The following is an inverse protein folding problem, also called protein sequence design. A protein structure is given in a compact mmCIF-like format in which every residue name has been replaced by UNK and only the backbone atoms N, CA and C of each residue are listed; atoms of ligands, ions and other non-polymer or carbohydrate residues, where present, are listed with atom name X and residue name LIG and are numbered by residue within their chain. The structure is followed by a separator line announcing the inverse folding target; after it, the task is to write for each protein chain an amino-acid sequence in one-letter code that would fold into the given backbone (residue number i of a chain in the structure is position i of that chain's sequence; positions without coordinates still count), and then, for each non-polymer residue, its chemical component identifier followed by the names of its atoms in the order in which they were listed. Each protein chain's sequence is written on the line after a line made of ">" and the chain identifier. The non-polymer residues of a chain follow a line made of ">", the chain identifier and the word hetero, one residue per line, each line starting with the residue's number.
data_IF_375356291487
#
_entry.id   IF_375356291487
#
_cell.length_a   1.000
_cell.length_b   1.000
_cell.length_c   1.000
_cell.angle_alpha   90.00
_cell.angle_beta   90.00
_cell.angle_gamma   90.00
#
_symmetry.space_group_name_H-M   'P 1'
#
loop_
_entity.id
_entity.type
_entity.pdbx_description
1 polymer ?
#
# COMPACT_ATOMS: atom_id res chain seq x y z
N UNK A 1 -15.47 28.62 -10.71
CA UNK A 1 -16.50 29.06 -11.55
C UNK A 1 -16.45 27.86 -12.48
N UNK A 2 -17.47 27.39 -12.95
CA UNK A 2 -18.17 26.79 -14.26
C UNK A 2 -18.26 26.94 -15.73
N UNK A 3 -17.47 26.71 -16.55
CA UNK A 3 -17.36 26.99 -18.24
C UNK A 3 -18.09 26.18 -18.99
N UNK A 4 -18.83 26.25 -19.42
CA UNK A 4 -19.35 25.35 -20.86
C UNK A 4 -18.24 25.17 -21.61
N UNK A 5 -17.30 24.51 -22.63
CA UNK A 5 -16.65 24.98 -23.10
C UNK A 5 -16.98 23.80 -24.14
N UNK A 6 -16.62 23.64 -25.93
CA UNK A 6 -16.24 22.65 -26.64
C UNK A 6 -15.26 21.86 -26.39
N UNK A 7 -16.10 20.25 -27.00
CA UNK A 7 -15.07 19.18 -26.43
C UNK A 7 -13.57 19.83 -26.88
N UNK A 8 -13.56 20.30 -27.99
CA UNK A 8 -11.90 20.28 -27.97
C UNK A 8 -11.23 21.49 -27.73
N UNK A 9 -11.88 22.02 -26.63
CA UNK A 9 -11.31 22.60 -25.75
C UNK A 9 -10.80 21.78 -24.26
N UNK A 10 -12.01 20.99 -24.21
CA UNK A 10 -11.30 19.65 -22.91
C UNK A 10 -10.25 18.75 -23.25
N UNK A 11 -10.62 18.19 -24.64
CA UNK A 11 -9.26 17.57 -25.66
C UNK A 11 -7.85 17.97 -24.98
N UNK A 12 -8.01 19.53 -25.55
CA UNK A 12 -6.57 20.57 -25.25
C UNK A 12 -6.03 20.37 -23.67
N UNK A 13 -6.97 20.28 -22.97
CA UNK A 13 -7.14 20.29 -21.29
C UNK A 13 -6.13 19.02 -20.86
N UNK A 14 -7.10 18.26 -21.39
CA UNK A 14 -7.02 16.64 -20.42
C UNK A 14 -5.67 16.47 -21.61
N UNK A 15 -4.49 16.83 -22.57
CA UNK A 15 -3.91 16.28 -23.63
C UNK A 15 -4.05 15.77 -23.72
N UNK A 16 -5.58 15.29 -24.97
CA UNK A 16 -5.81 14.10 -25.35
C UNK A 16 -6.28 13.27 -24.90
N UNK A 17 -6.72 12.70 -23.45
CA UNK A 17 -6.85 11.95 -22.50
C UNK A 17 -8.63 12.00 -22.17
N UNK A 18 -8.70 10.70 -22.24
CA UNK A 18 -10.68 10.99 -21.82
C UNK A 18 -10.52 11.59 -20.91
N UNK A 19 -11.93 12.72 -21.24
CA UNK A 19 -11.99 13.98 -19.96
C UNK A 19 -13.51 13.29 -19.51
N UNK A 20 -14.42 12.60 -20.57
CA UNK A 20 -15.63 12.20 -20.47
C UNK A 20 -16.82 13.58 -20.54
N UNK A 21 -16.40 14.44 -21.10
CA UNK A 21 -17.12 15.87 -21.16
C UNK A 21 -16.86 17.02 -20.10
N UNK A 22 -15.91 16.20 -18.94
CA UNK A 22 -15.79 17.01 -18.02
C UNK A 22 -14.26 17.25 -17.37
N UNK A 23 -13.66 18.65 -17.51
CA UNK A 23 -12.09 18.72 -16.72
C UNK A 23 -12.39 19.69 -15.41
N UNK A 24 -11.49 19.31 -14.22
CA UNK A 24 -11.34 20.48 -13.06
C UNK A 24 -9.91 21.03 -13.10
N UNK A 25 -9.31 21.84 -12.75
CA UNK A 25 -8.75 22.62 -12.43
C UNK A 25 -8.47 22.31 -10.84
N UNK A 26 -7.37 21.29 -10.41
CA UNK A 26 -7.36 20.93 -9.14
C UNK A 26 -5.53 21.25 -8.51
N UNK A 27 -5.17 21.24 -7.37
CA UNK A 27 -4.19 21.75 -7.01
C UNK A 27 -3.67 19.67 -6.81
N UNK A 28 -2.58 19.99 -7.27
CA UNK A 28 -1.80 18.83 -6.97
C UNK A 28 -1.90 18.16 -5.44
N UNK A 29 -1.95 16.73 -5.21
CA UNK A 29 -2.21 15.87 -4.19
C UNK A 29 -0.99 15.26 -3.56
N UNK A 30 -0.69 16.16 -2.20
CA UNK A 30 0.68 15.84 -1.57
C UNK A 30 0.45 14.48 -0.75
N UNK A 31 1.48 13.83 -0.50
CA UNK A 31 1.53 13.37 0.29
C UNK A 31 1.39 14.05 2.09
N UNK A 32 0.81 13.91 2.94
CA UNK A 32 1.02 13.66 4.45
C UNK A 32 2.00 13.59 5.28
N UNK A 33 2.49 14.06 6.00
CA UNK A 33 3.21 14.14 6.91
C UNK A 33 3.00 12.56 8.13
N UNK A 34 3.88 12.06 8.33
CA UNK A 34 3.78 10.84 9.45
C UNK A 34 3.76 11.46 10.50
N UNK A 35 4.27 12.79 10.91
CA UNK A 35 3.49 13.48 12.15
C UNK A 35 2.35 14.10 12.04
N UNK A 36 1.50 14.29 11.08
CA UNK A 36 0.25 14.24 11.11
C UNK A 36 -1.15 13.07 11.27
N UNK A 37 -0.17 12.06 10.96
CA UNK A 37 -1.00 10.86 11.35
C UNK A 37 -0.72 10.74 13.32
N UNK A 38 -0.29 11.07 13.89
CA UNK A 38 0.19 10.97 15.03
C UNK A 38 -0.57 11.22 15.84
N UNK A 39 -1.48 12.37 15.40
CA UNK A 39 -2.79 12.81 15.92
C UNK A 39 -4.09 11.77 16.04
N UNK A 40 -4.63 11.63 17.28
CA UNK A 40 -5.95 10.87 17.03
C UNK A 40 -7.20 11.82 16.36
N UNK A 41 -7.62 11.54 15.46
CA UNK A 41 -8.74 11.72 14.76
C UNK A 41 -10.00 11.68 15.85
N UNK A 42 -9.96 12.72 16.45
CA UNK A 42 -11.27 13.07 17.03
C UNK A 42 -12.45 12.97 16.67
N UNK A 43 -12.83 11.59 15.75
CA UNK A 43 -14.06 11.50 14.68
C UNK A 43 -15.01 10.47 14.69
N UNK A 44 -15.62 10.35 15.85
CA UNK A 44 -16.77 9.59 16.03
C UNK A 44 -16.89 7.64 15.56
N UNK A 45 -17.02 7.04 16.77
CA UNK A 45 -17.44 5.81 16.95
C UNK A 45 -16.67 4.58 16.47
N UNK A 46 -16.43 3.72 17.31
CA UNK A 46 -15.65 2.69 17.59
C UNK A 46 -13.61 2.74 17.00
N UNK A 47 -13.54 3.65 18.54
CA UNK A 47 -11.89 3.67 18.71
C UNK A 47 -10.74 2.09 19.12
N UNK A 48 -11.92 1.11 18.61
CA UNK A 48 -11.24 -0.05 19.10
C UNK A 48 -10.22 -0.88 18.66
N UNK A 49 -9.94 -0.64 16.80
CA UNK A 49 -9.55 -1.63 16.48
C UNK A 49 -9.63 -1.71 14.30
N UNK A 50 -8.48 -0.67 14.55
CA UNK A 50 -8.08 -0.56 13.21
C UNK A 50 -7.12 -0.18 13.09
N UNK A 51 -5.52 -1.12 12.41
CA UNK A 51 -4.14 -0.95 13.03
C UNK A 51 -4.00 -1.85 11.75
N UNK A 52 -4.33 -1.70 10.63
CA UNK A 52 -3.47 -1.90 9.38
C UNK A 52 -2.63 -0.89 8.59
N UNK A 53 -1.49 -0.68 9.08
CA UNK A 53 -0.29 0.13 8.17
C UNK A 53 0.00 -1.08 6.80
N UNK A 54 -0.19 -0.28 5.71
CA UNK A 54 0.31 -0.99 4.95
C UNK A 54 1.90 -0.05 3.84
N UNK A 55 3.12 -0.61 3.73
CA UNK A 55 4.00 -0.26 3.55
C UNK A 55 4.32 -0.21 2.32
N UNK A 56 4.63 0.63 0.93
CA UNK A 56 4.86 -0.31 -0.27
C UNK A 56 7.04 0.09 -0.10
N UNK A 57 7.54 -1.37 -1.01
CA UNK A 57 8.40 -0.81 -1.35
C UNK A 57 8.38 -0.31 -3.10
N UNK A 58 9.03 0.40 -3.06
CA UNK A 58 10.13 0.33 -4.53
C UNK A 58 11.64 -0.06 -4.26
N UNK A 59 12.51 -0.89 -5.31
CA UNK A 59 13.29 -1.08 -5.42
C UNK A 59 13.80 0.58 -5.61
N UNK A 60 15.03 0.37 -6.61
CA UNK A 60 15.59 1.57 -7.43
C UNK A 60 14.72 2.92 -7.57
N UNK A 61 15.50 3.58 -6.70
CA UNK A 61 14.37 5.35 -6.87
C UNK A 61 14.28 5.60 -7.91
N UNK A 62 12.68 5.42 -7.85
CA UNK A 62 11.89 6.18 -8.81
C UNK A 62 11.19 5.19 -10.04
N UNK A 63 11.02 4.00 -9.30
CA UNK A 63 10.82 3.21 -10.33
C UNK A 63 9.14 2.47 -9.92
N UNK A 64 8.64 2.83 -9.23
CA UNK A 64 7.49 2.15 -8.73
C UNK A 64 6.59 2.66 -9.72
N UNK A 65 5.88 1.25 -10.51
CA UNK A 65 4.59 1.51 -11.52
C UNK A 65 3.55 2.84 -10.96
N UNK A 66 3.19 3.93 -10.92
CA UNK A 66 2.05 4.47 -11.08
C UNK A 66 1.11 3.63 -10.89
N UNK A 67 0.32 2.93 -12.08
CA UNK A 67 -0.66 1.93 -12.00
C UNK A 67 -0.69 1.08 -11.07
N UNK A 68 0.33 0.33 -10.53
CA UNK A 68 0.34 -0.26 -9.50
C UNK A 68 0.06 0.39 -8.09
N UNK A 69 0.99 1.89 -7.55
CA UNK A 69 0.67 2.19 -6.66
C UNK A 69 -1.09 2.72 -6.73
N UNK A 70 -1.63 3.11 -7.98
CA UNK A 70 -3.02 3.42 -7.53
C UNK A 70 -4.10 1.82 -7.43
N UNK A 71 -3.71 1.09 -7.89
CA UNK A 71 -5.39 -0.12 -7.95
C UNK A 71 -4.47 -0.38 -6.55
N UNK A 72 -3.47 -0.35 -5.63
CA UNK A 72 -3.09 -0.72 -4.32
C UNK A 72 -4.17 -0.31 -3.53
N UNK A 73 -3.74 1.25 -3.70
CA UNK A 73 -4.24 2.64 -3.10
C UNK A 73 -5.87 2.07 -2.93
N UNK A 74 -6.81 1.78 -4.12
CA UNK A 74 -7.73 1.38 -4.10
C UNK A 74 -7.97 0.36 -3.42
N UNK A 75 -7.32 -0.71 -3.26
CA UNK A 75 -7.17 -2.25 -2.99
C UNK A 75 -7.48 -2.14 -1.21
N UNK A 76 -6.41 -0.83 -1.14
CA UNK A 76 -6.20 -0.87 0.78
C UNK A 76 -7.78 0.29 1.40
N UNK A 77 -8.12 0.96 0.81
CA UNK A 77 -9.11 1.99 0.58
C UNK A 77 -10.56 0.83 0.68
N UNK A 78 -10.78 -0.23 -0.08
CA UNK A 78 -11.84 -0.88 -0.17
C UNK A 78 -11.68 -2.00 1.32
N UNK A 79 -10.53 -2.49 1.47
CA UNK A 79 -10.39 -3.00 2.21
C UNK A 79 -10.80 -3.04 3.43
N UNK A 80 -10.97 -1.37 3.83
CA UNK A 80 -10.40 -1.16 5.52
C UNK A 80 -9.08 -0.87 5.84
N UNK A 81 -7.89 -0.62 5.26
CA UNK A 81 -6.66 -0.06 5.52
C UNK A 81 -7.09 0.87 6.09
N UNK A 82 -6.17 1.19 7.58
CA UNK A 82 -6.27 2.59 7.74
C UNK A 82 -5.35 3.75 7.65
N UNK A 83 -4.26 3.72 6.29
CA UNK A 83 -3.20 4.03 6.81
C UNK A 83 -2.19 3.28 5.45
N UNK A 84 -1.77 4.30 4.49
CA UNK A 84 -0.55 4.24 3.84
C UNK A 84 0.14 4.73 3.50
N UNK A 85 1.24 4.35 3.64
CA UNK A 85 2.97 4.83 4.12
C UNK A 85 3.81 4.51 2.94
N UNK A 86 4.26 5.51 2.40
CA UNK A 86 5.19 5.23 1.29
C UNK A 86 6.67 6.34 1.06
N UNK A 87 7.67 5.69 1.11
CA UNK A 87 8.86 6.25 0.85
C UNK A 87 9.12 7.38 -0.32
N UNK A 88 9.21 8.51 0.34
CA UNK A 88 9.53 10.06 -0.52
C UNK A 88 10.94 9.43 -1.06
N UNK A 89 11.57 8.67 -1.05
CA UNK A 89 12.68 9.00 -2.30
C UNK A 89 12.37 7.54 -3.14
N UNK A 90 12.10 6.82 -3.41
CA UNK A 90 11.84 5.77 -4.02
C UNK A 90 10.33 5.74 -4.46
N UNK A 91 9.10 6.05 -4.39
CA UNK A 91 7.81 6.51 -4.42
C UNK A 91 7.49 6.79 -5.53
N UNK A 92 6.61 6.80 -6.73
CA UNK A 92 6.44 7.75 -7.75
C UNK A 92 5.10 8.64 -7.03
N UNK A 93 5.26 10.10 -7.84
CA UNK A 93 4.43 11.08 -6.74
C UNK A 93 2.72 10.37 -7.22
N UNK A 94 1.70 11.70 -6.30
CA UNK A 94 0.81 10.83 -6.39
C UNK A 94 0.47 11.90 -8.13
N UNK A 95 0.92 11.27 -9.05
CA UNK A 95 0.24 11.32 -10.57
C UNK A 95 -1.17 11.11 -10.54
N UNK A 96 -1.36 11.92 -11.91
CA UNK A 96 -3.24 11.41 -13.01
C UNK A 96 -3.03 10.14 -13.09
N UNK A 97 -1.99 9.81 -13.14
CA UNK A 97 -2.35 7.76 -13.60
C UNK A 97 -2.60 7.42 -12.03
N UNK A 98 -1.89 7.55 -11.00
CA UNK A 98 -2.48 7.31 -9.89
C UNK A 98 -3.25 7.55 -8.98
N UNK A 99 -4.18 8.89 -9.71
CA UNK A 99 -5.49 9.10 -9.46
C UNK A 99 -6.47 8.39 -10.19
N UNK A 100 -5.92 8.18 -11.18
CA UNK A 100 -7.09 7.02 -12.24
C UNK A 100 -7.13 5.57 -11.88
N UNK A 101 -5.84 5.56 -11.66
CA UNK A 101 -6.13 3.60 -11.45
C UNK A 101 -6.54 3.38 -10.00
N UNK A 102 -6.38 4.48 -8.87
CA UNK A 102 -6.95 4.37 -7.60
C UNK A 102 -8.73 4.28 -7.89
N UNK A 103 -9.37 5.08 -8.73
CA UNK A 103 -10.54 5.32 -9.20
C UNK A 103 -11.26 6.62 -8.28
N UNK A 104 -10.10 7.15 -7.79
CA UNK A 104 -10.32 8.18 -7.08
C UNK A 104 -10.04 7.86 -5.32
N UNK A 105 -9.82 7.00 -5.40
CA UNK A 105 -9.21 6.41 -3.59
C UNK A 105 -8.46 7.50 -3.01
N UNK A 106 -7.82 7.92 -3.62
CA UNK A 106 -6.53 8.71 -3.40
C UNK A 106 -6.83 10.45 -2.96
N UNK A 107 -8.27 10.60 -3.35
CA UNK A 107 -8.99 11.86 -3.27
C UNK A 107 -9.18 11.82 -1.07
N UNK A 108 -9.87 10.93 -1.40
CA UNK A 108 -10.46 10.66 0.17
C UNK A 108 -9.78 9.63 0.66
N UNK A 109 -8.58 8.72 0.71
CA UNK A 109 -7.75 8.04 1.66
C UNK A 109 -6.44 8.53 1.62
N UNK A 110 -5.75 9.02 2.81
CA UNK A 110 -4.44 10.05 3.07
C UNK A 110 -3.17 8.75 2.87
N UNK A 111 -2.54 9.34 1.96
CA UNK A 111 -1.24 8.29 1.78
C UNK A 111 -0.05 9.41 2.61
N UNK A 112 0.53 8.70 3.08
CA UNK A 112 1.95 9.55 3.98
C UNK A 112 2.92 8.91 3.39
N UNK A 113 3.74 10.48 3.51
CA UNK A 113 4.75 9.95 3.10
C UNK A 113 6.35 9.99 4.17
N UNK A 114 7.78 9.29 3.99
CA UNK A 114 8.64 9.00 4.91
C UNK A 114 10.01 8.83 4.17
N UNK A 115 10.73 9.87 5.13
CA UNK A 115 12.20 10.25 4.04
C UNK A 115 12.86 8.53 5.11
N UNK A 116 12.38 8.02 6.23
CA UNK A 116 13.10 7.33 7.23
C UNK A 116 12.08 6.17 7.00
N UNK A 117 12.25 5.25 6.20
CA UNK A 117 11.44 4.25 6.60
C UNK A 117 11.67 2.63 7.42
N UNK A 118 13.14 2.76 7.69
CA UNK A 118 14.19 2.11 8.87
C UNK A 118 13.35 2.41 10.03
N UNK A 119 14.24 3.49 10.58
CA UNK A 119 13.24 4.19 11.60
C UNK A 119 11.93 4.38 12.02
N UNK A 120 11.38 4.61 11.19
CA UNK A 120 9.84 4.38 11.21
C UNK A 120 9.22 2.84 11.86
N UNK A 121 9.78 2.07 11.13
CA UNK A 121 9.52 0.60 11.32
C UNK A 121 10.13 0.05 12.72
N UNK A 122 11.61 0.50 13.02
CA UNK A 122 11.90 0.07 14.30
C UNK A 122 11.42 1.16 15.91
N UNK A 123 10.88 2.14 15.29
CA UNK A 123 10.15 3.01 16.20
C UNK A 123 7.99 2.44 16.51
N UNK A 124 7.54 1.86 15.37
CA UNK A 124 6.31 1.32 15.75
C UNK A 124 6.87 -0.40 16.32
N UNK A 125 8.28 -0.98 16.15
CA UNK A 125 8.07 -2.35 16.65
C UNK A 125 7.93 -1.89 18.09
N UNK A 126 8.65 -1.18 18.49
CA UNK A 126 9.24 -0.67 19.75
C UNK A 126 7.99 -0.20 20.29
N UNK A 127 6.73 0.28 19.67
CA UNK A 127 5.42 0.62 20.34
C UNK A 127 4.42 -0.35 20.53
N UNK A 128 4.95 -1.50 20.18
CA UNK A 128 4.75 -2.93 19.99
C UNK A 128 3.27 -3.39 18.89
N UNK A 129 3.41 -2.73 17.67
CA UNK A 129 3.43 -2.82 16.17
C UNK A 129 3.83 -4.44 15.89
N UNK A 130 3.15 -4.96 14.93
CA UNK A 130 3.94 -6.22 14.86
C UNK A 130 4.36 -6.25 12.79
N UNK A 131 5.69 -6.18 13.00
CA UNK A 131 5.79 -6.16 11.32
C UNK A 131 5.88 -7.38 10.53
N UNK A 132 5.47 -7.35 9.25
CA UNK A 132 5.27 -8.34 8.75
C UNK A 132 5.39 -8.03 7.24
N UNK A 133 6.63 -8.93 6.85
CA UNK A 133 7.13 -8.41 5.13
C UNK A 133 6.41 -9.39 4.43
N UNK A 134 6.00 -9.21 3.06
CA UNK A 134 5.81 -10.43 2.18
C UNK A 134 6.76 -10.76 1.13
N UNK A 135 6.71 -12.44 0.72
CA UNK A 135 7.52 -12.74 0.08
C UNK A 135 6.42 -13.21 -1.07
N UNK A 136 7.78 -13.88 -2.14
CA UNK A 136 7.25 -14.16 -3.47
C UNK A 136 7.68 -15.51 -3.83
N UNK A 137 9.17 -15.75 -3.10
CA UNK A 137 9.57 -16.56 -3.06
C UNK A 137 10.33 -17.17 -1.65
N UNK A 138 9.46 -18.16 -0.92
CA UNK A 138 10.39 -18.84 0.70
C UNK A 138 11.70 -18.80 0.40
N UNK A 139 12.20 -19.19 -0.46
CA UNK A 139 13.77 -19.62 -0.36
C UNK A 139 15.04 -18.46 -0.48
N UNK A 140 14.58 -17.13 -0.81
CA UNK A 140 15.01 -16.37 -0.61
C UNK A 140 15.25 -14.93 0.44
N UNK A 141 14.76 -15.60 1.63
CA UNK A 141 14.47 -15.30 3.14
C UNK A 141 15.87 -15.91 4.10
N UNK A 142 16.38 -15.75 4.34
CA UNK A 142 17.61 -16.02 5.57
C UNK A 142 17.23 -15.71 7.41
N UNK A 143 16.79 -16.51 8.36
CA UNK A 143 16.75 -16.23 9.40
C UNK A 143 14.98 -15.41 9.51
N UNK A 144 14.02 -15.68 8.62
CA UNK A 144 12.54 -15.18 9.24
C UNK A 144 11.34 -16.16 8.77
N UNK A 145 11.00 -16.32 9.76
CA UNK A 145 9.79 -17.25 9.38
C UNK A 145 8.90 -16.89 8.46
N UNK A 146 8.34 -17.74 7.03
CA UNK A 146 7.44 -18.12 6.41
C UNK A 146 6.22 -18.39 6.58
N UNK A 147 5.19 -17.87 6.89
CA UNK A 147 3.65 -17.98 7.37
C UNK A 147 2.96 -17.90 5.72
N UNK A 148 1.46 -19.32 5.88
CA UNK A 148 0.76 -18.80 4.79
C UNK A 148 0.06 -17.40 4.86
N UNK A 149 -0.12 -16.51 3.86
CA UNK A 149 -1.45 -15.59 4.41
C UNK A 149 -2.99 -15.97 5.01
N UNK A 150 -3.12 -16.97 4.72
CA UNK A 150 -4.19 -17.65 5.40
C UNK A 150 -4.26 -17.83 6.46
N UNK A 151 -2.87 -18.05 7.27
CA UNK A 151 -2.75 -18.40 8.55
C UNK A 151 -2.38 -17.66 9.76
N UNK A 152 -2.29 -16.37 9.13
CA UNK A 152 -1.81 -15.32 9.90
C UNK A 152 -2.79 -14.62 10.46
N UNK A 153 -2.87 -15.29 12.25
CA UNK A 153 -3.60 -14.30 12.51
C UNK A 153 -2.86 -13.51 13.81
N UNK A 154 -3.34 -11.99 13.41
CA UNK A 154 -3.41 -10.97 14.71
C UNK A 154 -4.41 -10.26 15.72
N UNK A 155 -3.63 -9.81 16.88
CA UNK A 155 -4.24 -9.63 17.92
C UNK A 155 -3.46 -8.56 18.26
N UNK A 156 -2.95 -7.90 17.84
CA UNK A 156 -2.60 -5.90 18.17
C UNK A 156 -1.93 -5.54 16.83
N UNK A 157 -1.56 -3.81 16.89
CA UNK A 157 -1.42 -3.52 15.32
C UNK A 157 -0.49 -4.16 14.32
N UNK A 158 -0.64 -4.46 13.35
CA UNK A 158 0.08 -4.87 12.22
C UNK A 158 0.84 -4.02 11.36
N UNK A 159 1.77 -3.78 10.66
CA UNK A 159 2.38 -3.33 9.34
C UNK A 159 2.72 -4.08 8.72
N UNK A 160 2.06 -4.08 7.35
CA UNK A 160 2.54 -4.71 6.22
C UNK A 160 3.55 -4.40 5.19
N UNK A 161 4.84 -5.09 5.66
CA UNK A 161 5.57 -4.44 4.35
C UNK A 161 5.57 -5.05 2.98
N UNK A 162 5.25 -4.44 1.84
CA UNK A 162 5.03 -5.25 0.43
C UNK A 162 6.23 -4.86 -0.46
N UNK A 163 6.97 -5.75 -1.16
CA UNK A 163 8.28 -5.55 -1.85
C UNK A 163 7.88 -4.98 -3.23
N UNK A 164 9.13 -4.68 -4.08
CA UNK A 164 8.86 -4.46 -5.39
C UNK A 164 8.55 -5.56 -5.89
N UNK A 165 8.11 -5.59 -7.44
CA UNK A 165 7.89 -6.59 -7.97
C UNK A 165 9.85 -7.25 -9.08
N UNK A 166 9.66 -8.09 -8.72
CA UNK A 166 11.20 -8.88 -8.85
C UNK A 166 12.08 -9.10 -7.97
N UNK A 167 12.45 -7.71 -7.32
CA UNK A 167 13.39 -8.03 -6.24
C UNK A 167 13.01 -7.93 -4.56
N UNK A 168 11.59 -7.63 -4.30
CA UNK A 168 11.15 -8.53 -3.10
C UNK A 168 11.20 -7.37 -2.19
N UNK A 169 11.71 -7.44 -0.65
CA UNK A 169 11.97 -6.91 0.45
C UNK A 169 13.20 -6.10 0.76
N UNK A 170 13.78 -5.30 0.91
CA UNK A 170 15.13 -5.42 1.22
C UNK A 170 15.77 -5.87 2.51
N UNK A 171 17.18 -5.89 2.55
CA UNK A 171 17.16 -6.90 3.62
C UNK A 171 17.29 -5.99 4.80
N UNK A 172 17.01 -4.83 4.81
CA UNK A 172 17.19 -4.01 5.89
C UNK A 172 15.71 -4.27 6.36
N UNK A 173 14.71 -4.35 5.64
CA UNK A 173 13.36 -3.92 5.34
C UNK A 173 13.02 -5.64 6.45
N UNK A 174 13.66 -6.84 5.57
CA UNK A 174 13.43 -8.02 6.02
C UNK A 174 13.85 -8.32 8.18
N UNK A 175 15.26 -7.59 8.14
CA UNK A 175 15.56 -7.99 9.08
C UNK A 175 14.78 -6.90 10.08
N UNK A 176 13.51 -6.05 9.99
CA UNK A 176 12.48 -5.20 10.88
C UNK A 176 11.27 -6.70 11.16
N UNK A 177 11.04 -7.61 10.25
CA UNK A 177 9.92 -8.24 9.52
C UNK A 177 10.00 -9.26 10.46
N UNK A 178 9.24 -9.23 11.52
CA UNK A 178 9.02 -10.64 12.42
C UNK A 178 8.77 -11.78 11.97
N UNK A 179 8.09 -11.65 10.68
CA UNK A 179 7.34 -12.74 9.84
C UNK A 179 7.68 -12.72 8.56
N UNK A 180 7.42 -13.55 8.02
CA UNK A 180 7.03 -13.35 6.24
C UNK A 180 5.49 -13.93 5.48
N UNK A 181 4.77 -13.28 5.33
CA UNK A 181 3.57 -13.64 4.49
C UNK A 181 3.87 -13.85 2.89
N UNK A 182 3.36 -15.38 2.86
CA UNK A 182 3.52 -16.04 1.47
C UNK A 182 2.37 -16.18 0.92
N UNK A 183 1.90 -15.66 -0.32
CA UNK A 183 0.34 -16.05 -0.91
C UNK A 183 0.87 -17.86 -1.64
N UNK A 184 0.26 -18.74 -1.04
CA UNK A 184 0.84 -20.33 -1.69
C UNK A 184 0.04 -20.48 -3.10
N UNK A 185 1.55 -21.13 -3.83
CA UNK A 185 0.51 -21.06 -5.41
C UNK A 185 -0.34 -22.09 -5.22
N UNK A 186 -1.92 -22.70 -6.11
CA UNK A 186 -2.49 -23.19 -6.29
C UNK A 186 -1.87 -24.63 -7.45
N UNK A 187 -0.83 -24.28 -7.70
CA UNK A 187 -0.03 -24.90 -8.68
C UNK A 187 1.12 -25.38 -8.86
N UNK A 188 1.94 -26.29 -9.05
CA UNK A 188 3.64 -25.97 -9.43
C UNK A 188 3.89 -24.95 -10.26
N UNK A 189 4.51 -24.14 -10.17
CA UNK A 189 5.00 -22.71 -10.56
C UNK A 189 5.84 -23.38 -12.25
N UNK A 190 5.67 -22.59 -13.10
CA UNK A 190 6.53 -22.68 -14.40
C UNK A 190 8.04 -22.11 -14.00
N UNK A 191 9.24 -22.25 -14.13
CA UNK A 191 10.50 -21.59 -13.94
C UNK A 191 10.78 -20.65 -14.06
N UNK A 192 9.98 -19.99 -14.93
CA UNK A 192 9.91 -18.11 -15.27
C UNK A 192 8.84 -17.54 -15.23
N UNK A 193 7.89 -18.23 -14.55
CA UNK A 193 6.63 -17.20 -13.64
C UNK A 193 6.36 -17.75 -11.97
N UNK A 194 6.75 -16.84 -11.24
CA UNK A 194 7.50 -16.91 -9.82
C UNK A 194 6.81 -16.05 -8.91
N UNK A 195 6.48 -15.59 -9.15
CA UNK A 195 5.42 -13.67 -8.76
C UNK A 195 4.41 -13.59 -9.21
N UNK A 196 3.21 -13.20 -8.21
CA UNK A 196 1.98 -12.13 -9.13
C UNK A 196 2.14 -10.89 -8.86
N UNK A 197 1.88 -10.21 -9.80
CA UNK A 197 2.13 -8.75 -10.11
C UNK A 197 1.63 -7.97 -8.61
N UNK A 198 2.37 -6.92 -7.88
CA UNK A 198 2.30 -6.56 -6.55
C UNK A 198 0.93 -5.76 -6.01
N UNK A 199 0.90 -5.20 -6.77
CA UNK A 199 -1.16 -4.89 -6.65
C UNK A 199 -2.06 -5.62 -6.43
N UNK A 200 -1.51 -6.86 -7.49
CA UNK A 200 -2.57 -8.38 -7.19
C UNK A 200 -2.24 -8.97 -6.03
N UNK A 201 -1.30 -9.24 -5.56
CA UNK A 201 -0.75 -9.49 -4.37
C UNK A 201 -1.07 -8.99 -3.11
N UNK A 202 -0.91 -7.73 -3.61
CA UNK A 202 -1.36 -6.56 -1.93
C UNK A 202 -3.11 -6.77 -2.03
N UNK A 203 -3.84 -7.02 -3.27
CA UNK A 203 -4.63 -7.48 -2.34
C UNK A 203 -5.49 -8.96 -2.14
N UNK A 204 -5.10 -9.87 -2.40
CA UNK A 204 -4.66 -10.83 -1.75
C UNK A 204 -4.59 -10.65 -0.17
N UNK A 205 -3.37 -10.59 -0.40
CA UNK A 205 -2.77 -9.99 1.50
C UNK A 205 -3.95 -9.50 2.22
N UNK A 206 -4.17 -8.36 1.92
CA UNK A 206 -4.86 -7.30 2.87
C UNK A 206 -5.99 -7.94 2.58
N UNK A 207 -6.90 -9.07 1.79
CA UNK A 207 -8.49 -9.16 2.03
C UNK A 207 -7.82 -10.40 3.40
N UNK A 208 -7.26 -11.52 2.75
CA UNK A 208 -6.79 -12.58 3.91
C UNK A 208 -6.29 -11.64 5.41
N UNK A 209 -5.71 -11.00 5.40
CA UNK A 209 -5.55 -10.32 6.89
C UNK A 209 -6.10 -9.92 7.34
N UNK A 210 -7.34 -9.10 6.80
CA UNK A 210 -8.42 -8.44 7.12
C UNK A 210 -9.71 -9.25 7.74
N UNK A 211 -9.61 -10.18 7.11
CA UNK A 211 -10.47 -11.57 7.28
C UNK A 211 -10.11 -12.17 8.60
N UNK A 212 -9.05 -12.42 9.05
CA UNK A 212 -8.23 -13.20 10.10
C UNK A 212 -7.81 -12.30 11.00
N UNK A 213 -8.64 -11.13 10.93
CA UNK A 213 -8.77 -10.53 12.52
C UNK A 213 -9.13 -10.60 13.67
N UNK A 214 -8.26 -11.50 14.82
CA UNK A 214 -8.64 -11.93 16.44
C UNK A 214 -9.62 -10.88 16.91
N UNK A 215 -10.70 -11.71 16.97
CA UNK A 215 -11.94 -10.89 17.67
C UNK A 215 -11.59 -10.73 19.02
N UNK A 216 -11.17 -9.47 20.06
CA UNK A 216 -11.48 -9.42 21.33
C UNK A 216 -12.52 -10.75 21.89
N UNK A 217 -12.22 -11.50 22.38
CA UNK A 217 -13.43 -12.63 23.00
C UNK A 217 -13.50 -13.97 22.44
N UNK A 218 -12.62 -14.51 22.03
CA UNK A 218 -12.25 -15.55 21.95
C UNK A 218 -11.55 -16.11 22.57
#
# INVERSE_FOLDING_TARGET
>A
PVLHVPGRELDALSRGRPHQGVCLEAAPLPFKSLRDAEEPHLGDGESGSRQLLWLGRGGIPGTQDPMNLGALLRSAYFLGVDRVVVSLRDSCPLTPIVSKASAGAVEVFDVYGTDDLQGFLKAKSAEGWEVVGTISRPRDVEDVPVISCSEFQWDRPVIVVIGSEGEGLSLEAQRQCRRMLAIPPGRALHPGIDSLNVSVAAGILLHSICSQKRRHGD
#
